data_IF_142739001835
#
_entry.id   IF_142739001835
#
_cell.length_a   1.000
_cell.length_b   1.000
_cell.length_c   1.000
_cell.angle_alpha   90.00
_cell.angle_beta   90.00
_cell.angle_gamma   90.00
#
_symmetry.space_group_name_H-M   'P 1'
#
loop_
_entity.id
_entity.type
_entity.pdbx_description
1 polymer ?
#
# COMPACT_ATOMS: atom_id res chain seq x y z
N UNK A 1 -3.93 -12.18 35.70
CA UNK A 1 -4.42 -13.12 34.41
C UNK A 1 -6.28 -13.30 34.99
N UNK A 2 -7.19 -12.88 34.17
CA UNK A 2 -8.48 -12.96 34.57
C UNK A 2 -8.75 -14.72 33.76
N UNK A 3 -9.66 -15.87 35.05
CA UNK A 3 -9.59 -17.22 34.36
C UNK A 3 -11.03 -17.06 34.23
N UNK A 4 -11.74 -16.01 34.27
CA UNK A 4 -13.55 -16.29 34.01
C UNK A 4 -14.37 -16.51 35.20
N UNK A 5 -14.97 -16.34 35.48
CA UNK A 5 -15.64 -17.05 36.84
C UNK A 5 -17.22 -16.17 36.18
N UNK A 6 -18.11 -16.00 35.67
CA UNK A 6 -19.30 -15.24 34.83
C UNK A 6 -19.46 -13.71 35.63
N UNK A 7 -19.85 -13.29 36.55
CA UNK A 7 -20.20 -11.93 37.22
C UNK A 7 -19.04 -11.26 38.05
N UNK A 8 -18.24 -12.31 38.20
CA UNK A 8 -16.95 -12.19 39.33
C UNK A 8 -15.86 -12.55 38.32
N UNK A 9 -14.90 -11.39 38.62
CA UNK A 9 -13.76 -11.61 37.76
C UNK A 9 -12.40 -12.64 38.70
N UNK A 10 -11.73 -13.25 38.11
CA UNK A 10 -11.27 -14.38 38.89
C UNK A 10 -10.00 -13.86 38.83
N UNK A 11 -9.02 -13.51 39.30
CA UNK A 11 -7.99 -13.04 39.13
C UNK A 11 -6.87 -14.08 39.51
N UNK A 12 -6.16 -14.68 38.87
CA UNK A 12 -4.63 -15.14 39.42
C UNK A 12 -3.49 -14.67 38.94
N UNK A 13 -2.49 -14.64 39.89
CA UNK A 13 -0.89 -14.63 39.51
C UNK A 13 -0.22 -15.37 38.38
N UNK A 14 -0.07 -14.53 37.15
CA UNK A 14 0.65 -15.03 35.85
C UNK A 14 1.65 -16.62 36.47
N UNK A 15 2.53 -16.32 37.48
CA UNK A 15 3.48 -17.11 38.01
C UNK A 15 2.75 -18.64 38.27
N UNK A 16 1.55 -18.36 38.76
CA UNK A 16 0.73 -20.19 38.37
C UNK A 16 -0.20 -20.05 37.56
N UNK A 17 0.44 -19.76 36.53
CA UNK A 17 -0.49 -20.01 35.39
C UNK A 17 0.34 -20.79 34.10
N UNK A 18 -0.37 -21.81 33.22
CA UNK A 18 1.11 -22.44 32.38
C UNK A 18 0.35 -22.27 31.62
N UNK A 19 1.14 -22.14 29.97
CA UNK A 19 0.19 -21.77 28.84
C UNK A 19 0.38 -23.25 28.47
N UNK A 20 -1.17 -23.52 27.91
CA UNK A 20 -1.27 -24.73 27.58
C UNK A 20 -0.48 -24.65 25.51
N UNK A 21 0.22 -25.28 25.26
CA UNK A 21 0.90 -25.84 23.84
C UNK A 21 -0.15 -25.49 22.72
N UNK A 22 0.61 -25.47 21.63
CA UNK A 22 -0.81 -24.84 20.27
C UNK A 22 -1.91 -24.08 20.61
N UNK A 23 -1.62 -23.01 21.43
CA UNK A 23 -2.68 -21.63 21.23
C UNK A 23 -3.14 -20.63 20.17
N UNK A 24 -3.87 -21.10 19.64
CA UNK A 24 -3.69 -19.44 18.55
C UNK A 24 -3.61 -18.59 18.99
N UNK A 25 -2.75 -17.66 18.63
CA UNK A 25 -2.43 -16.11 18.90
C UNK A 25 -3.20 -15.34 18.18
N UNK A 26 -4.05 -14.51 19.12
CA UNK A 26 -5.30 -13.93 18.73
C UNK A 26 -4.49 -12.06 18.43
N UNK A 27 -3.54 -12.23 18.85
CA UNK A 27 -3.10 -10.45 18.76
C UNK A 27 -2.42 -10.23 17.74
N UNK A 28 -2.02 -9.04 17.08
CA UNK A 28 -1.26 -8.61 16.29
C UNK A 28 0.13 -9.18 16.11
N UNK A 29 0.76 -9.63 15.07
CA UNK A 29 1.98 -9.42 14.86
C UNK A 29 2.38 -8.52 14.91
N UNK A 30 4.12 -8.74 15.28
CA UNK A 30 5.20 -7.69 15.06
C UNK A 30 5.19 -7.63 13.76
N UNK A 31 5.98 -6.33 13.03
CA UNK A 31 6.69 -6.66 11.78
C UNK A 31 7.71 -7.68 12.03
N UNK A 32 8.60 -8.32 13.06
CA UNK A 32 9.69 -9.50 12.99
C UNK A 32 8.76 -10.51 12.88
N UNK A 33 7.83 -10.48 13.57
CA UNK A 33 7.29 -12.59 13.99
C UNK A 33 6.31 -12.32 12.42
N UNK A 34 5.69 -11.48 11.71
CA UNK A 34 5.21 -11.41 10.48
C UNK A 34 6.10 -11.59 9.15
N UNK A 35 7.77 -11.41 9.44
CA UNK A 35 8.60 -11.44 8.88
C UNK A 35 9.10 -13.20 8.79
N UNK A 36 9.37 -13.85 10.17
CA UNK A 36 9.20 -14.98 10.75
C UNK A 36 8.25 -15.66 10.05
N UNK A 37 7.09 -15.69 10.19
CA UNK A 37 5.91 -16.04 9.39
C UNK A 37 5.63 -16.51 7.98
N UNK A 38 6.05 -15.15 7.45
CA UNK A 38 6.37 -15.41 5.90
C UNK A 38 7.37 -16.29 5.62
N UNK A 39 8.44 -16.54 6.06
CA UNK A 39 9.66 -17.76 5.93
C UNK A 39 8.82 -19.22 6.09
N UNK A 40 8.48 -19.06 6.49
CA UNK A 40 8.16 -20.58 7.19
C UNK A 40 6.03 -20.86 6.24
N UNK A 41 5.34 -19.80 5.96
CA UNK A 41 3.92 -20.08 5.31
C UNK A 41 4.49 -19.94 3.87
N UNK A 42 5.50 -19.10 3.25
CA UNK A 42 5.51 -18.96 1.65
C UNK A 42 6.72 -19.89 1.48
N UNK A 43 5.81 -21.07 0.92
CA UNK A 43 7.09 -21.84 0.47
C UNK A 43 6.20 -21.82 -0.78
N UNK A 44 7.59 -22.23 -1.84
CA UNK A 44 7.42 -23.09 -3.39
C UNK A 44 6.22 -23.90 -3.40
N UNK A 45 5.71 -23.64 -4.75
CA UNK A 45 4.54 -24.98 -4.85
C UNK A 45 4.53 -26.42 -4.39
N UNK A 46 6.08 -26.61 -5.05
CA UNK A 46 6.37 -28.31 -4.76
C UNK A 46 6.49 -28.60 -3.58
N UNK A 47 7.04 -28.22 -2.36
CA UNK A 47 7.21 -28.42 -1.29
C UNK A 47 6.01 -28.23 -0.68
N UNK A 48 4.95 -27.55 -0.83
CA UNK A 48 3.65 -27.30 -0.28
C UNK A 48 2.90 -28.44 -0.66
N UNK A 49 2.98 -28.44 -2.07
CA UNK A 49 2.71 -29.91 -2.54
C UNK A 49 2.69 -31.30 -1.54
N UNK A 50 3.80 -31.70 -1.53
CA UNK A 50 5.05 -32.49 -0.97
C UNK A 50 4.08 -32.69 0.92
N UNK A 51 3.95 -31.44 1.29
CA UNK A 51 3.59 -31.55 2.83
C UNK A 51 1.87 -31.72 2.99
N UNK A 52 1.21 -31.65 2.02
CA UNK A 52 0.03 -31.61 1.81
C UNK A 52 -0.43 -32.53 1.72
N UNK A 53 0.32 -33.37 0.64
CA UNK A 53 0.14 -35.04 -0.04
C UNK A 53 0.97 -36.23 1.10
N UNK A 54 2.13 -35.70 1.63
CA UNK A 54 2.66 -36.46 2.20
C UNK A 54 2.37 -36.50 4.41
N UNK A 55 2.18 -35.50 4.42
CA UNK A 55 1.74 -35.17 5.91
C UNK A 55 -0.18 -34.81 6.37
N UNK A 56 -0.07 -33.49 5.10
CA UNK A 56 -1.42 -32.83 5.50
C UNK A 56 -2.73 -33.85 5.18
N UNK A 57 -2.61 -35.13 4.58
CA UNK A 57 -3.92 -35.73 4.16
C UNK A 57 -3.69 -36.56 5.46
N UNK A 58 -2.48 -37.30 5.78
CA UNK A 58 -2.44 -38.18 7.04
C UNK A 58 -3.23 -37.43 8.19
N UNK A 59 -2.39 -36.27 8.64
CA UNK A 59 -2.83 -35.57 9.89
C UNK A 59 -4.18 -35.15 9.66
N UNK A 60 -4.96 -34.87 8.87
CA UNK A 60 -6.67 -34.31 8.64
C UNK A 60 -7.41 -35.96 8.33
N UNK A 61 -6.68 -37.10 8.77
CA UNK A 61 -7.56 -37.93 8.99
C UNK A 61 -8.00 -38.85 7.17
N UNK A 62 -7.84 -38.26 6.51
CA UNK A 62 -8.20 -38.20 5.14
C UNK A 62 -6.88 -39.61 4.28
N UNK A 63 -7.23 -41.12 4.54
CA UNK A 63 -6.66 -41.74 4.72
C UNK A 63 -7.20 -42.56 3.26
N UNK A 64 -6.97 -43.57 2.32
CA UNK A 64 -7.38 -43.75 1.40
C UNK A 64 -7.94 -45.14 2.14
N UNK A 65 -9.64 -45.36 2.07
CA UNK A 65 -10.29 -46.39 2.65
C UNK A 65 -10.78 -46.66 3.99
N UNK A 66 -9.95 -45.32 4.65
CA UNK A 66 -10.70 -45.17 6.24
C UNK A 66 -11.06 -43.86 6.44
N UNK A 67 -12.33 -43.76 7.41
CA UNK A 67 -12.56 -42.40 7.42
C UNK A 67 -13.81 -41.84 7.54
N UNK A 68 -14.49 -40.78 7.87
CA UNK A 68 -16.06 -40.35 7.99
C UNK A 68 -16.28 -40.24 7.03
N UNK A 69 -15.87 -39.61 5.81
CA UNK A 69 -15.70 -39.21 4.53
C UNK A 69 -16.51 -40.17 3.75
N UNK A 70 -15.77 -41.72 3.68
CA UNK A 70 -16.34 -42.80 3.34
C UNK A 70 -18.01 -43.45 3.51
N UNK A 71 -18.10 -42.72 4.61
CA UNK A 71 -19.64 -43.06 4.94
C UNK A 71 -20.59 -42.23 4.15
N UNK A 72 -20.16 -41.19 3.68
CA UNK A 72 -20.55 -39.85 2.88
C UNK A 72 -20.47 -40.42 1.26
N UNK A 73 -19.59 -41.41 0.80
CA UNK A 73 -19.55 -41.83 -0.77
C UNK A 73 -18.29 -41.16 -1.11
N UNK A 74 -17.48 -40.08 -0.08
CA UNK A 74 -16.44 -39.12 -0.96
C UNK A 74 -15.03 -39.38 -0.38
N UNK A 75 -14.66 -39.54 -1.69
CA UNK A 75 -13.14 -40.60 -1.60
C UNK A 75 -12.35 -38.74 -2.12
N UNK A 76 -10.65 -39.03 -1.52
CA UNK A 76 -10.20 -38.22 -1.44
C UNK A 76 -8.70 -38.98 -2.68
N UNK A 77 -8.61 -38.14 -3.98
CA UNK A 77 -7.83 -38.37 -4.55
C UNK A 77 -6.09 -38.36 -3.54
N UNK A 78 -5.17 -39.08 -3.76
CA UNK A 78 -3.89 -39.47 -3.10
C UNK A 78 -2.58 -38.78 -3.85
N UNK A 79 -3.40 -37.93 -5.18
CA UNK A 79 -2.50 -37.39 -6.02
C UNK A 79 -2.81 -35.80 -6.41
N UNK A 80 -1.45 -34.70 -6.29
CA UNK A 80 -2.42 -33.82 -7.10
C UNK A 80 -3.00 -33.99 -8.35
N UNK A 81 -3.85 -32.96 -8.43
CA UNK A 81 -4.76 -32.80 -9.92
C UNK A 81 -3.83 -32.45 -10.95
N UNK A 82 -3.28 -32.93 -12.23
CA UNK A 82 -2.92 -32.59 -13.24
C UNK A 82 -4.40 -31.67 -14.51
N UNK A 83 -3.83 -30.44 -14.17
CA UNK A 83 -4.43 -29.60 -15.52
C UNK A 83 -4.19 -29.16 -16.37
N UNK A 84 -4.72 -28.98 -17.31
CA UNK A 84 -4.38 -28.39 -18.29
C UNK A 84 -3.79 -26.85 -18.12
N UNK A 85 -2.50 -26.34 -18.27
CA UNK A 85 -2.29 -24.97 -18.39
C UNK A 85 -1.92 -24.31 -19.39
N UNK A 86 -1.99 -23.35 -19.52
CA UNK A 86 -1.23 -22.29 -21.25
C UNK A 86 -0.41 -20.74 -20.26
N UNK A 87 0.88 -21.02 -20.60
CA UNK A 87 1.24 -20.50 -20.18
C UNK A 87 1.47 -18.58 -20.88
N UNK A 88 0.94 -17.91 -20.94
CA UNK A 88 0.70 -16.34 -21.49
C UNK A 88 2.29 -15.75 -21.78
N UNK A 89 2.60 -14.99 -22.55
CA UNK A 89 3.27 -14.11 -22.82
C UNK A 89 3.20 -12.88 -22.25
N UNK A 90 4.30 -12.64 -21.35
CA UNK A 90 4.55 -11.14 -21.03
C UNK A 90 4.12 -10.44 -22.16
N UNK A 91 3.53 -9.14 -21.79
CA UNK A 91 2.92 -7.96 -22.26
C UNK A 91 4.50 -7.10 -22.31
N UNK A 92 4.62 -6.60 -23.89
CA UNK A 92 5.60 -5.36 -24.04
C UNK A 92 5.67 -4.07 -23.09
N UNK A 93 6.64 -3.64 -22.57
CA UNK A 93 6.59 -2.70 -21.00
C UNK A 93 7.24 -1.52 -22.20
N UNK A 94 6.53 -0.52 -23.09
CA UNK A 94 7.59 0.87 -23.30
C UNK A 94 7.28 1.79 -22.29
N UNK A 95 8.47 2.53 -22.22
CA UNK A 95 8.65 3.75 -21.69
C UNK A 95 8.92 5.05 -22.84
N UNK A 96 9.25 6.16 -22.46
CA UNK A 96 9.27 7.27 -23.67
C UNK A 96 10.33 7.31 -24.06
N UNK A 97 11.41 6.94 -23.43
CA UNK A 97 13.09 6.63 -23.83
C UNK A 97 13.59 5.17 -23.39
N UNK A 98 14.34 4.72 -23.99
CA UNK A 98 14.69 3.21 -23.86
C UNK A 98 14.04 2.35 -23.25
N UNK A 99 14.51 0.84 -23.59
CA UNK A 99 13.97 -0.18 -22.91
C UNK A 99 14.43 -0.93 -21.47
N UNK A 100 13.06 -1.28 -20.73
CA UNK A 100 13.66 -1.46 -19.82
C UNK A 100 14.41 -3.34 -19.70
N UNK A 101 15.25 -3.20 -19.14
CA UNK A 101 15.79 -4.58 -18.87
C UNK A 101 14.66 -5.42 -17.60
N UNK A 102 13.79 -6.43 -18.34
CA UNK A 102 12.99 -7.48 -17.66
C UNK A 102 13.17 -8.36 -17.42
N UNK A 103 13.47 -8.85 -16.16
CA UNK A 103 14.18 -10.54 -15.53
C UNK A 103 12.92 -11.50 -15.87
N UNK A 104 13.88 -12.64 -15.94
CA UNK A 104 12.26 -13.99 -15.91
C UNK A 104 11.09 -13.81 -14.89
N UNK A 105 11.27 -12.92 -13.38
CA UNK A 105 11.01 -12.77 -12.57
C UNK A 105 9.85 -11.65 -12.88
N UNK A 106 9.75 -11.25 -14.30
CA UNK A 106 8.67 -10.23 -14.15
C UNK A 106 9.18 -8.66 -13.98
N UNK A 107 10.45 -8.36 -13.47
CA UNK A 107 11.06 -7.36 -12.31
C UNK A 107 11.79 -6.57 -13.51
N UNK A 108 11.92 -5.32 -13.47
CA UNK A 108 12.84 -4.10 -13.88
C UNK A 108 12.86 -3.37 -13.27
N UNK A 109 14.20 -2.21 -13.64
CA UNK A 109 14.12 -1.08 -12.82
C UNK A 109 14.10 0.14 -14.16
N UNK A 110 14.25 1.58 -13.08
CA UNK A 110 14.37 3.01 -13.98
C UNK A 110 15.26 3.13 -14.87
N UNK A 111 16.17 2.03 -14.64
CA UNK A 111 17.75 2.61 -15.34
C UNK A 111 17.63 2.91 -17.20
N UNK A 112 17.93 4.09 -17.40
CA UNK A 112 18.15 4.51 -19.09
C UNK A 112 16.64 4.13 -19.72
N UNK A 113 15.63 4.59 -18.83
CA UNK A 113 14.46 4.60 -19.49
C UNK A 113 14.04 6.18 -18.85
N UNK A 114 12.76 6.72 -19.65
CA UNK A 114 11.92 7.77 -19.67
C UNK A 114 10.64 7.38 -19.26
N UNK A 115 9.83 7.98 -18.03
CA UNK A 115 8.54 7.94 -18.13
C UNK A 115 7.80 8.36 -19.43
N UNK A 116 6.58 7.73 -20.04
CA UNK A 116 5.88 7.55 -21.20
C UNK A 116 5.47 8.83 -21.82
N UNK A 117 4.72 9.37 -20.66
CA UNK A 117 4.21 10.84 -20.19
C UNK A 117 5.04 11.34 -19.22
N UNK A 118 5.77 12.53 -19.06
CA UNK A 118 6.35 12.80 -18.01
C UNK A 118 5.14 13.63 -17.18
N UNK A 119 5.11 13.94 -16.02
CA UNK A 119 4.84 14.73 -15.42
C UNK A 119 4.99 16.14 -15.06
N UNK A 120 4.59 17.44 -14.75
CA UNK A 120 4.99 18.33 -14.08
C UNK A 120 4.82 18.93 -12.81
N UNK A 121 6.36 19.02 -12.06
CA UNK A 121 6.11 19.32 -10.81
C UNK A 121 6.67 20.41 -10.53
N UNK A 122 6.03 21.56 -10.24
CA UNK A 122 5.73 23.12 -9.87
C UNK A 122 5.44 23.19 -8.81
N UNK A 123 5.84 24.34 -8.19
CA UNK A 123 5.47 25.04 -7.02
C UNK A 123 4.83 23.81 -5.86
N UNK A 124 5.83 22.78 -5.85
CA UNK A 124 5.91 21.80 -4.54
C UNK A 124 6.14 22.41 -3.44
N UNK A 125 5.76 21.61 -2.27
CA UNK A 125 6.30 21.88 -0.74
C UNK A 125 6.83 20.30 -0.85
N UNK A 126 7.55 20.27 0.71
CA UNK A 126 8.72 19.85 1.47
C UNK A 126 7.72 19.75 3.01
N UNK A 127 7.05 18.99 3.47
CA UNK A 127 6.96 18.91 5.32
C UNK A 127 7.74 18.17 5.79
N UNK A 128 7.95 17.94 6.65
CA UNK A 128 8.89 17.32 7.65
C UNK A 128 8.50 17.31 8.50
N UNK A 129 7.84 16.31 9.32
CA UNK A 129 6.75 15.32 10.61
C UNK A 129 7.92 15.39 11.91
N UNK A 130 8.10 16.27 12.78
CA UNK A 130 8.73 15.60 13.91
C UNK A 130 8.17 15.15 14.85
N UNK A 131 8.26 13.55 15.33
CA UNK A 131 7.50 13.11 15.87
C UNK A 131 8.56 12.95 17.33
N UNK A 132 7.77 13.41 18.43
CA UNK A 132 8.98 13.47 19.70
C UNK A 132 8.84 12.15 20.89
N UNK A 133 8.87 11.07 20.28
CA UNK A 133 9.14 10.03 20.75
C UNK A 133 10.71 9.49 20.49
N UNK A 134 11.21 9.58 21.87
CA UNK A 134 12.47 9.38 22.03
C UNK A 134 13.83 8.94 21.05
N UNK A 135 13.06 8.69 19.54
CA UNK A 135 14.42 8.60 18.77
C UNK A 135 15.00 9.29 17.97
N UNK A 136 14.88 10.77 18.15
CA UNK A 136 15.72 11.93 17.69
C UNK A 136 16.75 12.55 18.36
N UNK A 137 17.94 12.49 18.26
CA UNK A 137 18.38 13.84 19.23
C UNK A 137 17.76 15.17 18.79
N UNK A 138 17.78 15.85 20.29
CA UNK A 138 16.97 16.63 20.16
C UNK A 138 17.21 18.33 19.69
N UNK A 139 18.61 18.34 19.25
CA UNK A 139 19.28 19.07 19.07
C UNK A 139 19.57 19.71 17.51
N UNK A 140 19.27 18.55 16.60
CA UNK A 140 19.56 18.72 14.99
C UNK A 140 17.90 18.84 14.50
N UNK A 141 18.33 20.38 13.77
CA UNK A 141 16.80 21.40 13.24
C UNK A 141 16.38 20.24 11.76
N UNK A 142 15.25 20.13 11.99
CA UNK A 142 14.36 19.07 10.93
C UNK A 142 15.03 19.38 9.61
N UNK A 143 15.18 20.26 9.23
CA UNK A 143 15.57 21.58 7.84
C UNK A 143 16.60 21.09 7.43
N UNK A 144 17.40 20.50 7.54
CA UNK A 144 19.01 20.44 7.53
C UNK A 144 19.72 20.23 6.43
N UNK A 145 20.79 20.34 5.95
CA UNK A 145 21.41 20.19 4.90
C UNK A 145 21.73 19.15 4.07
N UNK A 146 21.79 17.64 4.85
CA UNK A 146 21.39 16.78 4.57
C UNK A 146 20.15 16.50 4.09
N UNK A 147 18.79 16.82 4.44
CA UNK A 147 17.73 16.71 3.78
C UNK A 147 17.06 17.27 2.78
N UNK A 148 18.23 18.49 2.21
CA UNK A 148 17.87 19.41 1.08
C UNK A 148 18.38 18.74 0.17
N UNK A 149 19.73 18.13 0.38
CA UNK A 149 20.85 17.02 -0.38
C UNK A 149 19.64 16.19 -1.05
N UNK A 150 19.08 15.74 -0.05
CA UNK A 150 18.31 14.56 -0.38
C UNK A 150 17.14 14.79 -1.05
N UNK A 151 16.59 15.62 -0.89
CA UNK A 151 15.41 16.13 -1.58
C UNK A 151 15.75 16.27 -3.14
N UNK A 152 17.52 16.92 -3.46
CA UNK A 152 17.86 17.40 -4.27
C UNK A 152 18.07 16.52 -5.52
N UNK A 153 18.38 15.30 -4.76
CA UNK A 153 18.47 14.16 -5.49
C UNK A 153 17.64 13.16 -5.65
N UNK A 154 16.30 13.30 -5.06
CA UNK A 154 14.63 12.32 -5.77
C UNK A 154 14.54 13.73 -7.07
N UNK A 155 14.59 15.05 -6.91
CA UNK A 155 13.71 16.30 -7.77
C UNK A 155 15.16 16.01 -9.07
N UNK A 156 15.96 15.65 -8.51
CA UNK A 156 17.23 15.20 -10.03
C UNK A 156 16.66 13.95 -10.67
N UNK A 157 16.49 12.99 -10.06
CA UNK A 157 15.82 11.59 -10.24
C UNK A 157 14.64 11.73 -11.20
N UNK A 158 13.72 12.56 -10.80
CA UNK A 158 12.33 12.65 -11.42
C UNK A 158 12.92 13.84 -12.66
N UNK A 159 13.60 14.27 -13.00
CA UNK A 159 14.02 15.17 -14.18
C UNK A 159 14.76 13.72 -14.91
N UNK A 160 15.74 13.00 -14.41
CA UNK A 160 16.66 12.02 -15.58
C UNK A 160 15.57 10.62 -16.05
N UNK A 161 14.26 10.51 -14.88
CA UNK A 161 13.26 10.05 -15.60
C UNK A 161 12.24 10.44 -16.31
N UNK A 162 12.56 11.97 -16.55
CA UNK A 162 11.65 12.60 -17.91
C UNK A 162 10.22 13.30 -17.11
N UNK A 163 10.24 13.50 -16.12
CA UNK A 163 9.63 14.80 -15.58
C UNK A 163 10.26 15.78 -15.23
N UNK A 164 9.31 17.32 -15.77
CA UNK A 164 9.37 18.39 -15.50
C UNK A 164 9.51 19.00 -14.10
N UNK A 165 10.50 19.26 -13.82
CA UNK A 165 10.72 19.51 -12.37
C UNK A 165 11.13 21.15 -12.36
N UNK A 166 10.57 22.15 -11.82
CA UNK A 166 10.54 23.34 -11.41
C UNK A 166 10.42 24.59 -10.24
N UNK A 167 11.90 24.67 -10.50
CA UNK A 167 11.83 25.48 -8.88
C UNK A 167 11.96 24.51 -8.01
N UNK A 168 13.04 24.84 -6.24
CA UNK A 168 13.24 24.59 -5.25
C UNK A 168 11.71 24.31 -4.76
N UNK A 169 11.44 23.47 -3.74
CA UNK A 169 10.07 23.21 -2.97
C UNK A 169 10.19 24.26 -1.70
N UNK A 170 9.09 24.48 -1.64
CA UNK A 170 8.64 25.33 -0.30
C UNK A 170 8.98 24.56 0.92
N UNK A 171 9.55 24.70 1.83
CA UNK A 171 10.01 23.98 2.96
C UNK A 171 9.95 24.03 4.35
N UNK A 172 8.74 23.25 5.18
CA UNK A 172 8.17 23.17 6.13
C UNK A 172 8.42 22.20 6.97
N UNK A 173 7.96 22.60 8.87
CA UNK A 173 8.11 21.43 9.53
C UNK A 173 7.01 21.88 10.56
N UNK A 174 7.03 20.27 11.15
CA UNK A 174 5.81 20.64 12.56
C UNK A 174 6.15 19.55 13.48
N UNK A 175 6.74 20.06 14.29
CA UNK A 175 6.40 18.73 15.69
C UNK A 175 4.93 18.84 16.13
N UNK A 176 5.18 17.06 16.09
CA UNK A 176 3.82 16.56 16.75
C UNK A 176 3.66 16.79 18.16
N UNK A 177 2.02 16.95 18.99
CA UNK A 177 2.32 17.23 20.36
C UNK A 177 2.72 15.55 21.00
N UNK A 178 3.22 15.30 22.18
CA UNK A 178 3.35 14.14 22.59
C UNK A 178 2.50 12.91 22.76
N UNK A 179 2.32 11.65 22.55
CA UNK A 179 0.93 10.65 22.37
C UNK A 179 0.66 10.84 23.94
N UNK A 180 -0.85 11.03 23.73
CA UNK A 180 -1.43 10.65 25.00
C UNK A 180 -2.17 9.59 24.61
N UNK A 181 -2.90 9.06 25.83
CA UNK A 181 -3.83 7.96 26.24
C UNK A 181 -4.82 8.51 25.96
N UNK A 182 -5.56 10.11 25.84
CA UNK A 182 -6.93 10.86 26.04
C UNK A 182 -7.15 10.81 24.10
N UNK A 183 -5.76 10.93 23.45
CA UNK A 183 -6.00 10.87 21.98
C UNK A 183 -5.18 9.84 21.37
N UNK A 184 -6.14 8.20 21.17
CA UNK A 184 -5.21 7.56 20.62
C UNK A 184 -4.79 7.18 19.31
N UNK A 185 -6.55 7.99 18.70
CA UNK A 185 -6.22 8.62 17.32
C UNK A 185 -4.92 9.52 16.46
N UNK A 186 -4.47 10.49 17.39
CA UNK A 186 -3.95 11.31 16.85
C UNK A 186 -4.22 12.36 16.27
N UNK A 187 -5.76 12.70 17.14
CA UNK A 187 -6.01 13.80 16.22
C UNK A 187 -5.96 15.42 16.29
N UNK A 188 -4.92 15.55 17.91
CA UNK A 188 -4.05 16.79 17.95
C UNK A 188 -3.19 16.87 17.02
N UNK A 189 -2.32 15.90 16.52
CA UNK A 189 -1.43 15.42 15.44
C UNK A 189 -2.00 16.49 14.51
N UNK A 190 -3.34 15.93 14.05
CA UNK A 190 -3.40 16.21 12.78
C UNK A 190 -4.07 17.88 12.72
N UNK A 191 -4.12 17.80 13.71
CA UNK A 191 -4.77 19.56 14.13
C UNK A 191 -3.38 20.14 13.75
N UNK A 192 -2.30 19.85 14.53
CA UNK A 192 -1.25 20.61 14.16
C UNK A 192 -0.74 20.53 12.85
N UNK A 193 -0.39 19.48 12.17
CA UNK A 193 -0.44 19.77 10.62
C UNK A 193 -0.91 20.37 9.86
N UNK A 194 -2.65 20.03 9.88
CA UNK A 194 -3.15 21.36 9.72
C UNK A 194 -2.88 22.87 9.53
N UNK A 195 -2.33 23.28 10.64
CA UNK A 195 -2.48 24.41 11.32
C UNK A 195 -0.82 24.75 10.40
N UNK A 196 -0.24 24.30 10.48
CA UNK A 196 0.96 24.41 10.13
C UNK A 196 1.41 24.58 8.22
N UNK A 197 0.41 23.66 7.81
CA UNK A 197 0.77 23.74 6.34
C UNK A 197 -0.54 25.19 5.78
N UNK A 198 -1.51 25.24 6.42
CA UNK A 198 -1.96 26.80 6.31
C UNK A 198 -1.15 27.90 6.45
N UNK A 199 -0.51 27.80 7.30
CA UNK A 199 0.81 28.72 7.71
C UNK A 199 2.22 28.94 7.22
N UNK A 200 2.03 28.09 6.68
CA UNK A 200 3.93 28.00 5.88
C UNK A 200 4.08 27.83 4.37
N UNK A 201 2.77 27.43 3.74
CA UNK A 201 2.43 27.05 2.64
C UNK A 201 1.16 28.50 2.08
N UNK A 202 1.42 29.51 1.87
CA UNK A 202 0.33 30.43 1.81
C UNK A 202 -0.43 30.57 0.68
N UNK A 203 0.29 29.94 -0.64
CA UNK A 203 -0.01 29.86 -1.78
C UNK A 203 0.32 27.80 -1.62
N UNK A 204 -1.24 27.27 -2.02
CA UNK A 204 -1.34 25.55 -2.35
C UNK A 204 -0.43 25.48 -3.35
N UNK A 205 0.66 24.52 -2.77
CA UNK A 205 1.11 23.53 -3.25
C UNK A 205 0.61 22.62 -4.48
N UNK A 206 1.21 22.34 -5.52
CA UNK A 206 0.62 21.31 -6.55
C UNK A 206 0.73 20.00 -5.77
N UNK A 207 1.58 19.93 -5.02
CA UNK A 207 2.36 18.44 -4.52
C UNK A 207 2.84 18.73 -2.86
N UNK A 208 2.60 17.89 -2.11
CA UNK A 208 3.53 18.01 -0.94
C UNK A 208 3.97 16.73 -0.53
N UNK A 209 5.56 16.98 -0.84
CA UNK A 209 6.40 15.42 0.37
C UNK A 209 6.15 15.57 1.39
N UNK A 210 6.05 14.85 2.27
CA UNK A 210 5.70 14.49 3.24
C UNK A 210 7.30 13.44 4.27
N UNK A 211 7.82 14.36 4.89
CA UNK A 211 8.90 13.84 5.77
C UNK A 211 8.45 12.74 7.05
N UNK A 212 8.40 11.59 6.68
CA UNK A 212 7.43 10.91 8.06
C UNK A 212 8.35 10.59 9.08
N UNK A 213 8.42 10.59 10.29
CA UNK A 213 9.80 10.56 11.32
C UNK A 213 9.42 9.00 12.00
N UNK A 214 8.16 8.16 11.58
CA UNK A 214 8.32 7.36 11.62
C UNK A 214 7.12 6.28 11.14
N UNK A 215 6.60 5.20 11.31
CA UNK A 215 5.86 4.75 10.56
C UNK A 215 4.06 4.50 11.78
N UNK A 216 4.37 5.63 12.34
CA UNK A 216 2.52 5.90 12.52
C UNK A 216 1.71 5.74 12.30
N UNK A 217 1.03 4.76 11.74
CA UNK A 217 -0.62 4.84 11.34
C UNK A 217 -1.58 5.75 11.26
N UNK A 218 -2.16 6.00 12.51
CA UNK A 218 -2.63 7.30 12.92
C UNK A 218 -2.69 8.70 12.10
N UNK A 219 -1.13 8.88 12.53
CA UNK A 219 -0.73 10.12 11.91
C UNK A 219 -0.88 9.59 10.60
N UNK A 220 -0.43 8.77 9.09
CA UNK A 220 -0.21 8.70 8.20
C UNK A 220 -1.85 8.65 7.57
N UNK A 221 -2.63 7.76 8.28
CA UNK A 221 -3.77 7.73 7.90
C UNK A 221 -5.20 9.32 8.05
N UNK A 222 -4.57 10.20 9.20
CA UNK A 222 -5.48 11.06 9.25
C UNK A 222 -4.43 12.25 8.54
N UNK A 223 -3.45 12.16 8.08
CA UNK A 223 -2.28 13.08 7.20
C UNK A 223 -2.97 12.97 5.79
N UNK A 224 -3.29 11.82 5.04
CA UNK A 224 -3.60 11.25 4.02
C UNK A 224 -5.01 11.88 3.48
N UNK A 225 -6.16 11.88 4.87
CA UNK A 225 -7.28 12.27 4.44
C UNK A 225 -7.09 13.68 4.22
N UNK A 226 -6.57 14.42 5.47
CA UNK A 226 -6.43 16.33 5.90
C UNK A 226 -5.73 16.64 4.06
N UNK A 227 -4.66 16.01 3.70
CA UNK A 227 -4.30 16.31 2.73
C UNK A 227 -4.98 16.37 0.75
N UNK A 228 -4.87 14.99 0.80
CA UNK A 228 -5.41 14.33 -0.40
C UNK A 228 -7.02 14.80 -0.37
N UNK A 229 -7.73 14.50 0.47
CA UNK A 229 -9.08 14.61 0.56
C UNK A 229 -9.47 16.11 0.78
N UNK A 230 -9.11 15.77 2.06
CA UNK A 230 -9.48 17.69 2.73
C UNK A 230 -9.33 18.95 2.19
N UNK A 231 -8.33 19.22 1.53
CA UNK A 231 -7.41 20.24 1.95
C UNK A 231 -6.65 19.68 -0.23
N UNK A 232 -7.38 19.00 -0.90
CA UNK A 232 -6.84 18.60 -2.01
C UNK A 232 -6.11 19.17 -2.63
N UNK A 233 -4.85 18.70 -1.80
CA UNK A 233 -3.45 18.65 -2.02
C UNK A 233 -2.93 17.46 -2.40
N UNK A 234 -2.25 16.67 -3.57
CA UNK A 234 -1.92 15.32 -3.50
C UNK A 234 -0.88 15.16 -2.56
N UNK A 235 -0.29 13.97 -2.10
CA UNK A 235 0.58 14.08 -0.77
C UNK A 235 1.52 12.80 -1.36
N UNK A 236 2.26 12.71 -0.94
CA UNK A 236 3.54 11.56 -0.90
C UNK A 236 4.39 11.49 0.38
N UNK A 237 4.13 10.19 0.84
CA UNK A 237 5.09 9.93 2.56
C UNK A 237 6.01 9.37 2.34
N UNK A 238 7.22 10.17 2.71
CA UNK A 238 8.38 8.69 2.87
C UNK A 238 8.89 8.98 4.61
N UNK A 239 9.27 7.47 4.77
CA UNK A 239 9.78 7.38 5.86
C UNK A 239 11.23 8.06 6.46
N UNK A 240 11.44 8.94 7.05
CA UNK A 240 12.46 9.68 7.24
C UNK A 240 14.31 8.58 7.36
N UNK A 241 14.05 7.29 7.62
CA UNK A 241 14.91 6.63 8.02
C UNK A 241 15.34 5.83 6.66
N UNK A 242 14.30 5.36 5.39
CA UNK A 242 14.40 4.98 4.42
C UNK A 242 15.08 6.56 3.34
N UNK A 243 14.56 7.38 3.66
CA UNK A 243 14.70 8.31 2.79
C UNK A 243 16.12 8.85 2.54
N UNK A 244 16.81 8.79 3.70
CA UNK A 244 17.99 9.29 3.77
C UNK A 244 19.22 8.08 3.76
N UNK A 245 18.66 7.07 3.71
CA UNK A 245 19.50 5.77 3.65
C UNK A 245 19.91 5.68 2.37
N UNK A 246 21.59 5.72 2.41
CA UNK A 246 22.54 5.63 1.16
C UNK A 246 22.34 4.47 0.34
N UNK A 247 22.22 3.31 1.07
CA UNK A 247 22.44 2.23 0.55
C UNK A 247 21.19 1.30 -0.02
N UNK A 248 21.20 1.70 -1.47
CA UNK A 248 19.54 1.66 -2.61
C UNK A 248 18.71 2.41 -2.93
N UNK A 249 19.74 3.73 -2.24
CA UNK A 249 18.52 4.86 -2.23
C UNK A 249 18.47 5.64 -4.12
N UNK A 250 19.07 5.33 -5.02
CA UNK A 250 18.64 5.74 -6.00
C UNK A 250 17.38 4.54 -6.90
N UNK A 251 17.43 3.77 -6.28
CA UNK A 251 16.61 2.86 -6.58
C UNK A 251 14.86 3.10 -5.49
N UNK A 252 15.38 3.21 -4.18
CA UNK A 252 14.13 4.30 -3.74
C UNK A 252 13.65 5.36 -4.05
N UNK A 253 14.31 6.42 -4.61
CA UNK A 253 13.71 7.23 -5.64
C UNK A 253 13.00 7.19 -6.48
N UNK A 254 13.53 6.20 -7.32
CA UNK A 254 12.76 5.34 -8.76
C UNK A 254 11.69 5.41 -7.89
N UNK A 255 11.13 4.17 -7.51
CA UNK A 255 9.95 4.49 -6.41
C UNK A 255 9.27 4.98 -6.13
N UNK A 256 9.62 6.46 -5.89
CA UNK A 256 8.92 7.43 -5.46
C UNK A 256 9.11 8.17 -6.79
N UNK A 257 9.75 8.46 -7.85
CA UNK A 257 9.51 9.05 -8.51
C UNK A 257 8.09 8.68 -9.09
N UNK A 258 7.98 7.46 -9.67
CA UNK A 258 7.04 6.57 -10.53
C UNK A 258 5.78 7.13 -9.60
N UNK A 259 5.24 7.30 -8.22
CA UNK A 259 4.18 7.33 -7.61
C UNK A 259 4.03 9.02 -7.71
N UNK A 260 5.01 10.04 -7.73
CA UNK A 260 5.21 11.81 -8.00
C UNK A 260 4.61 11.93 -9.52
N UNK A 261 5.18 11.30 -10.41
CA UNK A 261 4.44 11.28 -11.73
C UNK A 261 3.51 10.88 -12.31
N UNK A 262 2.89 9.93 -11.37
CA UNK A 262 1.38 9.33 -11.99
C UNK A 262 0.43 10.55 -10.99
N UNK A 263 0.66 10.67 -9.77
CA UNK A 263 -0.16 11.87 -9.45
C UNK A 263 -0.08 13.31 -9.63
N UNK A 264 1.28 14.06 -10.83
CA UNK A 264 1.21 14.66 -11.28
C UNK A 264 0.35 15.01 -13.03
N UNK A 265 -0.18 13.41 -13.03
CA UNK A 265 -1.18 13.46 -14.27
C UNK A 265 0.03 12.38 -15.41
N UNK A 266 1.24 12.05 -15.18
CA UNK A 266 2.24 11.65 -16.00
C UNK A 266 1.75 10.11 -16.32
N UNK A 267 2.18 9.54 -17.33
CA UNK A 267 2.21 8.05 -17.23
C UNK A 267 3.40 7.32 -17.21
N UNK A 268 3.59 6.23 -16.41
CA UNK A 268 4.90 5.75 -16.15
C UNK A 268 5.70 4.61 -17.74
N UNK A 269 4.77 4.04 -17.88
CA UNK A 269 5.03 2.81 -19.23
C UNK A 269 3.44 3.08 -19.91
N UNK A 270 3.58 2.19 -20.98
CA UNK A 270 2.56 1.71 -21.83
C UNK A 270 2.64 -0.10 -21.62
N UNK A 271 1.90 -0.32 -21.89
CA UNK A 271 1.89 -1.79 -22.19
C UNK A 271 1.73 -2.16 -23.86
N UNK A 272 2.28 -3.26 -24.24
CA UNK A 272 2.21 -3.63 -25.76
C UNK A 272 1.84 -5.00 -26.09
N UNK A 273 1.13 -5.26 -26.67
CA UNK A 273 1.15 -6.86 -26.73
C UNK A 273 2.10 -7.59 -27.16
N UNK A 274 2.24 -8.45 -26.65
CA UNK A 274 3.18 -9.31 -27.25
C UNK A 274 3.74 -9.84 -28.55
N UNK A 275 4.81 -9.93 -29.27
CA UNK A 275 4.94 -10.02 -30.46
C UNK A 275 4.22 -11.67 -30.87
N UNK A 276 3.32 -11.49 -31.85
CA UNK A 276 2.87 -12.94 -32.33
C UNK A 276 1.62 -13.21 -31.73
N UNK A 277 1.07 -12.77 -30.94
CA UNK A 277 -0.06 -12.89 -29.65
C UNK A 277 -1.67 -12.12 -30.62
N UNK A 278 -2.30 -12.69 -30.28
CA UNK A 278 -3.98 -11.63 -30.17
C UNK A 278 -3.56 -10.44 -30.09
N UNK A 279 -4.12 -9.69 -30.68
CA UNK A 279 -4.42 -7.85 -30.28
C UNK A 279 -5.26 -7.98 -29.22
N UNK A 280 -4.73 -7.63 -27.99
CA UNK A 280 -5.50 -7.54 -26.89
C UNK A 280 -5.72 -6.32 -26.18
N UNK A 281 -4.43 -5.34 -26.34
CA UNK A 281 -4.46 -4.63 -25.42
C UNK A 281 -4.36 -3.59 -26.65
N UNK A 282 -4.34 -3.66 -27.97
CA UNK A 282 -5.02 -2.84 -29.34
C UNK A 282 -6.36 -2.61 -28.96
N UNK A 283 -6.45 -3.58 -29.01
CA UNK A 283 -8.33 -4.06 -28.79
C UNK A 283 -9.26 -3.05 -27.93
N UNK A 284 -8.56 -2.93 -26.60
CA UNK A 284 -8.67 -2.21 -25.35
C UNK A 284 -8.43 -0.59 -25.88
N UNK A 285 -7.91 -0.49 -26.74
CA UNK A 285 -7.41 1.15 -27.36
C UNK A 285 -8.02 1.73 -28.20
N UNK A 286 -8.92 0.83 -28.88
CA UNK A 286 -9.67 1.35 -30.07
C UNK A 286 -10.26 2.53 -29.87
N UNK A 287 -10.21 3.25 -30.70
CA UNK A 287 -11.31 4.90 -30.75
C UNK A 287 -12.13 4.66 -30.81
N UNK A 288 -12.25 3.64 -32.02
CA UNK A 288 -14.20 3.29 -32.34
C UNK A 288 -14.50 2.69 -31.31
N UNK A 289 -14.50 2.13 -30.10
CA UNK A 289 -15.22 1.34 -29.25
C UNK A 289 -14.21 1.70 -27.90
N UNK A 290 -14.54 2.87 -27.33
CA UNK A 290 -14.10 3.38 -25.69
C UNK A 290 -14.17 2.60 -24.98
N UNK A 291 -13.30 2.03 -24.27
CA UNK A 291 -13.00 1.00 -23.06
C UNK A 291 -12.71 1.75 -21.99
N UNK A 292 -14.06 1.54 -20.59
CA UNK A 292 -13.38 2.29 -19.76
C UNK A 292 -13.39 0.59 -18.21
N UNK A 293 -11.76 0.41 -17.95
CA UNK A 293 -11.87 -0.52 -16.65
C UNK A 293 -12.55 0.35 -15.55
N UNK A 294 -13.22 -0.31 -15.13
CA UNK A 294 -14.07 -0.33 -13.64
C UNK A 294 -13.25 -1.27 -12.67
N UNK A 295 -12.88 -1.10 -11.39
CA UNK A 295 -12.40 -1.75 -10.06
C UNK A 295 -13.51 -1.17 -9.19
N UNK A 296 -14.08 -2.20 -8.23
CA UNK A 296 -14.98 -2.19 -7.34
C UNK A 296 -14.47 -3.21 -6.31
N UNK A 297 -14.35 -2.38 -4.91
CA UNK A 297 -13.80 -3.61 -3.80
C UNK A 297 -14.80 -3.26 -2.10
N UNK A 298 -14.86 -3.64 -1.74
CA UNK A 298 -15.48 -3.22 -0.13
C UNK A 298 -14.18 -3.86 1.31
N UNK A 299 -13.92 -2.86 1.76
CA UNK A 299 -13.45 -3.15 2.72
C UNK A 299 -14.13 -2.85 4.08
N UNK A 300 -13.75 -4.04 5.00
CA UNK A 300 -14.65 -4.36 6.43
C UNK A 300 -13.00 -4.15 7.23
N UNK A 301 -13.70 -3.83 8.58
CA UNK A 301 -13.22 -3.80 10.06
C UNK A 301 -12.37 -5.01 10.38
N UNK A 302 -11.21 -4.88 10.60
CA UNK A 302 -10.77 -6.22 10.83
C UNK A 302 -10.19 -6.37 12.07
N UNK A 303 -10.77 -7.51 12.98
CA UNK A 303 -10.36 -7.57 13.93
C UNK A 303 -9.40 -6.71 14.72
N UNK A 304 -9.37 -6.45 16.04
CA UNK A 304 -8.91 -5.41 16.80
C UNK A 304 -9.21 -3.53 16.15
N UNK A 305 -10.08 -3.94 15.22
CA UNK A 305 -10.68 -1.97 14.70
C UNK A 305 -11.17 -1.43 15.83
N UNK A 306 -11.38 -0.29 16.25
CA UNK A 306 -11.84 0.62 17.10
C UNK A 306 -13.64 0.32 16.64
N UNK A 307 -14.00 -0.18 17.60
CA UNK A 307 -15.71 0.14 17.86
C UNK A 307 -16.06 0.84 17.09
N UNK A 308 -17.37 0.81 16.26
CA UNK A 308 -18.18 1.33 15.18
C UNK A 308 -16.57 1.97 13.81
N UNK A 309 -15.69 1.22 14.03
CA UNK A 309 -15.43 1.46 12.50
C UNK A 309 -16.07 1.29 11.32
N UNK A 310 -16.99 1.98 10.06
CA UNK A 310 -17.51 1.58 9.15
C UNK A 310 -16.45 0.40 8.36
N UNK A 311 -17.09 0.17 7.19
CA UNK A 311 -17.20 -0.51 5.93
C UNK A 311 -16.68 0.59 5.25
N UNK A 312 -15.92 0.67 4.24
CA UNK A 312 -15.61 1.37 2.99
C UNK A 312 -15.83 0.70 1.67
N UNK A 313 -17.01 1.30 0.67
CA UNK A 313 -16.92 0.70 -0.55
C UNK A 313 -15.90 1.99 -1.17
N UNK A 314 -15.20 1.00 -2.22
CA UNK A 314 -14.34 2.17 -3.44
C UNK A 314 -15.14 1.48 -4.80
N UNK A 315 -14.70 2.29 -6.21
CA UNK A 315 -15.05 2.81 -6.69
C UNK A 315 -13.76 3.42 -8.02
N UNK A 316 -13.08 2.68 -8.32
CA UNK A 316 -12.14 3.19 -9.63
C UNK A 316 -12.53 3.13 -10.78
N UNK A 317 -12.31 3.96 -11.89
CA UNK A 317 -12.36 4.09 -13.20
C UNK A 317 -11.00 4.53 -13.88
N UNK A 318 -10.67 4.18 -14.96
CA UNK A 318 -9.75 4.74 -16.11
C UNK A 318 -10.65 5.71 -16.39
N UNK A 319 -9.72 7.09 -16.64
CA UNK A 319 -10.30 8.47 -17.27
C UNK A 319 -9.73 8.20 -18.66
N UNK A 320 -8.38 8.03 -18.88
CA UNK A 320 -7.33 8.20 -20.00
C UNK A 320 -7.52 6.73 -20.64
N UNK A 321 -7.10 7.01 -22.42
CA UNK A 321 -6.85 5.71 -23.03
C UNK A 321 -5.40 4.74 -22.78
N UNK A 322 -4.48 5.53 -22.07
CA UNK A 322 -3.33 4.66 -21.73
C UNK A 322 -3.90 3.78 -20.42
N UNK A 323 -5.35 3.46 -19.73
CA UNK A 323 -5.09 3.68 -18.48
C UNK A 323 -4.12 3.41 -17.30
N UNK A 324 -3.80 4.61 -17.03
CA UNK A 324 -2.94 5.23 -16.16
C UNK A 324 -3.28 5.90 -15.04
N UNK A 325 -4.78 6.58 -15.46
CA UNK A 325 -5.61 7.23 -14.51
C UNK A 325 -6.47 6.84 -13.82
N UNK A 326 -6.93 6.58 -12.45
CA UNK A 326 -8.13 5.91 -12.01
C UNK A 326 -8.45 6.76 -11.14
N UNK A 327 -9.26 7.70 -11.06
CA UNK A 327 -9.86 8.83 -9.91
C UNK A 327 -10.78 7.34 -9.53
N UNK A 328 -11.06 7.69 -8.13
CA UNK A 328 -11.55 6.88 -6.87
C UNK A 328 -12.96 7.69 -6.49
N UNK A 329 -13.99 6.74 -6.31
CA UNK A 329 -15.23 7.24 -5.45
C UNK A 329 -15.01 6.57 -4.27
N UNK A 330 -15.59 6.62 -3.24
CA UNK A 330 -14.93 6.26 -1.69
C UNK A 330 -16.59 6.40 -0.99
N UNK A 331 -17.30 5.53 -0.60
CA UNK A 331 -18.65 5.48 0.26
C UNK A 331 -18.55 5.01 1.71
N UNK A 332 -18.38 5.70 2.74
CA UNK A 332 -18.70 4.70 3.88
C UNK A 332 -19.81 4.14 4.21
N UNK A 333 -20.11 3.26 4.19
CA UNK A 333 -21.57 2.44 5.07
C UNK A 333 -21.56 1.63 6.09
N UNK A 334 -22.76 0.99 6.27
CA UNK A 334 -22.20 0.09 7.78
C UNK A 334 -21.42 -1.27 7.66
N UNK A 335 -20.93 -0.86 8.90
CA UNK A 335 -20.02 -2.21 8.78
C UNK A 335 -20.58 -3.64 8.70
N UNK A 336 -19.74 -4.77 7.74
CA UNK A 336 -20.34 -5.77 7.43
C UNK A 336 -21.44 -6.09 6.11
N UNK A 337 -21.82 -4.30 6.20
CA UNK A 337 -22.81 -4.93 4.72
C UNK A 337 -22.01 -4.63 3.43
N UNK A 338 -22.07 -5.66 2.49
CA UNK A 338 -22.39 -5.54 1.35
C UNK A 338 -22.90 -4.71 0.70
N UNK A 339 -23.25 -3.57 0.33
CA UNK A 339 -24.07 -2.34 -0.67
C UNK A 339 -24.40 -2.22 -1.70
N UNK A 340 -25.35 -2.69 -2.29
CA UNK A 340 -25.07 -2.02 -3.77
C UNK A 340 -24.69 -0.60 -4.13
N UNK A 341 -23.99 -0.34 -4.34
CA UNK A 341 -22.94 0.98 -4.74
C UNK A 341 -23.73 1.94 -5.71
N UNK A 342 -25.30 1.05 -6.02
CA UNK A 342 -25.86 1.65 -7.15
C UNK A 342 -26.45 3.34 -6.51
N UNK A 343 -26.61 3.88 -5.46
CA UNK A 343 -27.30 4.70 -4.89
C UNK A 343 -26.67 5.55 -4.63
N UNK A 344 -25.46 5.89 -5.14
CA UNK A 344 -24.42 7.20 -4.85
C UNK A 344 -23.56 7.56 -5.84
N UNK A 345 -23.65 6.89 -7.19
CA UNK A 345 -23.53 7.34 -8.35
C UNK A 345 -24.20 8.62 -9.16
N UNK A 346 -25.10 8.90 -9.03
CA UNK A 346 -26.39 9.78 -8.98
C UNK A 346 -25.69 11.44 -9.30
N UNK A 347 -24.80 11.60 -8.33
CA UNK A 347 -24.91 12.89 -7.53
C UNK A 347 -22.97 13.93 -7.52
N UNK A 348 -22.52 13.13 -8.34
CA UNK A 348 -20.97 13.05 -8.63
C UNK A 348 -20.66 13.80 -10.09
N UNK A 349 -21.23 13.16 -11.10
CA UNK A 349 -21.01 13.78 -12.44
C UNK A 349 -21.61 14.80 -13.03
N UNK A 350 -21.88 15.77 -12.28
CA UNK A 350 -22.21 17.18 -12.69
C UNK A 350 -21.04 18.02 -12.57
#
# INVERSE_FOLDING_TARGET
>A
MDVGGGQKQNLLPPEVCEIIPDQPYRGKLTDEHTAEMIKVAARPPNINAGLIMDEGLKSLGFKQGAGPLNSFGIGIGQEMAVVPGRLLPPPGINYGQGKPNVDDKASWNLRAVKFAVGGRLAEWAVLVIVDRDRSRPTDEPPLNDELRRTVRGLADMCRTSGMTVVGEPAYGSVSLPTKSREDPVRKEAIGAIRNAVIKQYPKKPSMILVVLANGDKHVYNGLKHLLDVYLKVPSICVQESKFKKEKGQLQYFGNVALKINMKMGGVNHKLTDPPGSRPTLSWLRDPSQPTMLVGMDVTHPSPGSVRGTPSVAAVVATIDDNFAQFPASLKIQETRKEVSIWHGFEAELD
#
